data_IF_210127211123
#
_entry.id   IF_210127211123
#
_cell.length_a   1.000
_cell.length_b   1.000
_cell.length_c   1.000
_cell.angle_alpha   90.00
_cell.angle_beta   90.00
_cell.angle_gamma   90.00
#
_symmetry.space_group_name_H-M   'P 1'
#
loop_
_entity.id
_entity.type
_entity.pdbx_description
1 polymer ?
#
# COMPACT_ATOMS: atom_id res chain seq x y z
N UNK A 1 5.71 0.88 -10.34
CA UNK A 1 6.10 2.08 -10.80
C UNK A 1 5.61 3.20 -10.50
N UNK A 2 6.33 4.22 -10.94
CA UNK A 2 5.97 5.59 -10.15
C UNK A 2 5.13 6.83 -11.10
N UNK A 3 4.68 7.66 -10.77
CA UNK A 3 3.66 8.78 -10.90
C UNK A 3 4.79 9.49 -12.28
N UNK A 4 5.40 9.34 -12.51
CA UNK A 4 6.65 9.81 -14.12
C UNK A 4 6.00 9.08 -14.82
N UNK A 5 6.08 7.82 -14.41
CA UNK A 5 6.13 6.22 -15.61
C UNK A 5 4.65 6.49 -16.28
N UNK A 6 3.98 7.03 -15.64
CA UNK A 6 2.16 7.19 -16.63
C UNK A 6 2.58 7.75 -17.74
N UNK A 7 1.83 7.31 -19.07
CA UNK A 7 1.74 7.77 -20.32
C UNK A 7 0.57 7.93 -20.73
N UNK A 8 0.06 9.15 -21.69
CA UNK A 8 -1.07 9.66 -21.89
C UNK A 8 -1.66 8.67 -22.86
N UNK A 9 -2.87 8.04 -22.19
CA UNK A 9 -4.09 7.26 -22.61
C UNK A 9 -3.76 5.88 -22.06
N UNK A 10 -2.65 5.77 -20.85
CA UNK A 10 -3.05 4.94 -19.76
C UNK A 10 -4.06 5.02 -18.86
N UNK A 11 -5.47 3.71 -18.52
CA UNK A 11 -5.77 3.90 -17.99
C UNK A 11 -5.23 2.88 -16.70
N UNK A 12 -5.56 3.68 -15.22
CA UNK A 12 -5.46 3.20 -13.80
C UNK A 12 -7.10 2.77 -13.22
N UNK A 13 -6.13 1.56 -12.44
CA UNK A 13 -7.67 1.23 -11.79
C UNK A 13 -7.39 1.19 -10.11
N UNK A 14 -8.15 1.96 -9.45
CA UNK A 14 -7.80 2.14 -7.95
C UNK A 14 -7.95 0.68 -7.58
N UNK A 15 -7.82 0.78 -6.22
CA UNK A 15 -8.60 -0.57 -4.76
C UNK A 15 -9.63 -0.46 -5.19
N UNK A 16 -10.56 0.34 -5.02
CA UNK A 16 -12.03 0.39 -5.19
C UNK A 16 -12.65 -0.75 -6.56
N UNK A 17 -11.73 -0.33 -7.75
CA UNK A 17 -11.94 -1.15 -8.77
C UNK A 17 -12.53 0.00 -10.07
N UNK A 18 -12.63 0.87 -9.46
CA UNK A 18 -12.29 2.19 -9.92
C UNK A 18 -11.45 2.36 -11.34
N UNK A 19 -11.99 2.37 -12.59
CA UNK A 19 -11.05 2.83 -14.01
C UNK A 19 -11.21 4.55 -14.09
N UNK A 20 -9.65 5.10 -14.56
CA UNK A 20 -10.04 6.16 -14.76
C UNK A 20 -8.85 6.13 -15.89
N UNK A 21 -8.84 7.12 -17.10
CA UNK A 21 -8.34 7.12 -18.22
C UNK A 21 -7.24 8.30 -17.69
N UNK A 22 -5.97 8.12 -17.83
CA UNK A 22 -5.14 9.27 -18.05
C UNK A 22 -5.02 10.29 -18.87
N UNK A 23 -5.92 11.52 -18.98
CA UNK A 23 -5.56 12.03 -19.88
C UNK A 23 -4.89 13.73 -19.15
N UNK A 24 -4.24 13.82 -20.61
CA UNK A 24 -3.32 15.01 -20.18
C UNK A 24 -2.98 15.78 -21.40
N UNK A 25 -3.60 17.03 -21.58
CA UNK A 25 -2.85 18.23 -22.64
C UNK A 25 -1.74 19.06 -21.30
N UNK A 26 -2.84 19.86 -20.62
CA UNK A 26 -2.75 21.03 -19.93
C UNK A 26 -2.35 21.07 -18.05
N UNK A 27 -3.51 19.80 -17.78
CA UNK A 27 -4.15 19.62 -16.18
C UNK A 27 -3.90 18.25 -16.22
N UNK A 28 -2.86 17.43 -15.87
CA UNK A 28 -2.90 15.89 -15.59
C UNK A 28 -4.12 15.50 -14.99
N UNK A 29 -4.90 15.33 -15.51
CA UNK A 29 -6.19 14.40 -14.79
C UNK A 29 -6.50 13.10 -15.10
N UNK A 30 -6.99 12.29 -14.25
CA UNK A 30 -8.08 11.07 -14.49
C UNK A 30 -8.96 10.94 -14.46
N UNK A 31 -10.04 10.60 -15.39
CA UNK A 31 -11.01 10.55 -16.11
C UNK A 31 -11.73 9.67 -15.53
N UNK A 32 -12.76 9.50 -14.84
CA UNK A 32 -13.38 8.38 -14.70
C UNK A 32 -14.17 7.49 -15.94
N UNK A 33 -13.93 6.30 -16.38
CA UNK A 33 -14.50 5.43 -17.56
C UNK A 33 -15.91 5.42 -17.29
N UNK A 34 -16.51 5.35 -16.09
CA UNK A 34 -18.35 5.39 -15.97
C UNK A 34 -18.95 6.20 -15.72
N UNK A 35 -18.54 7.12 -15.27
CA UNK A 35 -19.43 8.41 -15.10
C UNK A 35 -18.08 9.96 -15.28
N UNK A 36 -18.92 10.84 -14.71
CA UNK A 36 -18.14 12.25 -14.88
C UNK A 36 -17.44 13.07 -14.30
N UNK A 37 -17.12 12.08 -13.48
CA UNK A 37 -15.79 12.00 -12.07
C UNK A 37 -14.58 12.24 -13.00
N UNK A 38 -13.24 12.64 -12.16
CA UNK A 38 -12.26 13.34 -12.26
C UNK A 38 -11.18 13.16 -10.95
N UNK A 39 -10.06 12.71 -10.97
CA UNK A 39 -9.24 12.71 -9.94
C UNK A 39 -7.59 13.93 -10.83
N UNK A 40 -7.38 14.81 -10.06
CA UNK A 40 -6.06 15.14 -10.17
C UNK A 40 -5.23 14.26 -9.86
N UNK A 41 -4.04 14.44 -10.68
CA UNK A 41 -2.57 13.83 -10.45
C UNK A 41 -1.87 14.24 -9.41
N UNK A 42 -2.08 15.24 -9.28
CA UNK A 42 -1.22 16.15 -8.02
C UNK A 42 -1.70 15.46 -6.65
N UNK A 43 -3.07 14.90 -6.72
CA UNK A 43 -3.73 14.43 -5.79
C UNK A 43 -2.90 13.17 -4.94
N UNK A 44 -1.95 12.63 -5.96
CA UNK A 44 -1.39 11.65 -5.49
C UNK A 44 0.38 11.84 -5.55
N UNK A 45 0.96 11.36 -4.51
CA UNK A 45 2.35 10.95 -4.47
C UNK A 45 2.67 10.16 -5.43
N UNK A 46 4.36 10.09 -5.38
CA UNK A 46 5.13 9.43 -6.37
C UNK A 46 5.28 8.01 -6.76
N UNK A 47 4.41 7.33 -5.88
CA UNK A 47 3.89 5.69 -5.54
C UNK A 47 2.83 5.69 -5.93
N UNK A 48 2.06 6.33 -6.23
CA UNK A 48 0.68 6.25 -6.80
C UNK A 48 -0.22 6.21 -5.86
N UNK A 49 -0.41 6.66 -4.65
CA UNK A 49 -1.19 6.55 -3.42
C UNK A 49 -1.62 8.21 -3.15
N UNK A 50 -2.74 8.04 -3.02
CA UNK A 50 -3.56 9.32 -3.12
C UNK A 50 -3.11 10.33 -1.48
N UNK A 51 -3.23 11.11 -1.68
CA UNK A 51 -2.84 12.39 -0.36
C UNK A 51 -4.47 12.11 0.04
N UNK A 52 -3.70 12.61 1.59
CA UNK A 52 -5.08 13.33 2.18
C UNK A 52 -6.19 12.39 2.26
N UNK A 53 -6.82 11.31 1.76
CA UNK A 53 -7.45 10.88 1.68
C UNK A 53 -7.56 9.34 2.04
N UNK A 54 -8.82 8.93 2.00
CA UNK A 54 -9.47 7.08 2.35
C UNK A 54 -8.63 6.14 0.90
N UNK A 55 -7.44 5.31 1.39
CA UNK A 55 -6.77 5.03 0.62
C UNK A 55 -7.66 3.74 -0.36
N UNK A 56 -9.14 3.88 -0.30
CA UNK A 56 -10.04 3.31 -1.62
C UNK A 56 -9.70 3.74 -2.84
N UNK A 57 -9.39 4.83 -3.32
CA UNK A 57 -8.51 5.40 -4.26
C UNK A 57 -7.26 5.55 -4.55
N UNK A 58 -6.04 4.96 -4.04
CA UNK A 58 -4.69 4.55 -4.64
C UNK A 58 -4.73 3.42 -5.77
N UNK A 59 -3.82 3.59 -7.00
CA UNK A 59 -4.06 3.12 -8.48
C UNK A 59 -3.18 1.79 -7.48
N UNK A 60 -3.73 0.86 -8.37
CA UNK A 60 -3.81 -0.91 -7.78
C UNK A 60 -3.05 -1.30 -9.23
N UNK A 61 -3.47 -0.79 -10.09
CA UNK A 61 -3.15 -1.27 -11.50
C UNK A 61 -2.80 -0.28 -12.77
N UNK A 62 -2.28 -0.54 -13.61
CA UNK A 62 -2.12 0.33 -14.69
C UNK A 62 -2.48 -0.41 -16.01
N UNK A 63 -2.93 0.18 -16.81
CA UNK A 63 -2.99 -0.80 -18.22
C UNK A 63 -2.70 0.03 -19.36
N UNK A 64 -2.19 -0.52 -20.68
CA UNK A 64 -1.48 0.18 -21.89
C UNK A 64 -2.52 1.37 -22.22
N UNK A 65 -3.84 1.04 -22.17
CA UNK A 65 -5.22 1.80 -23.03
C UNK A 65 -6.46 1.36 -22.81
N UNK A 66 -7.29 1.77 -23.13
CA UNK A 66 -8.91 1.73 -22.09
C UNK A 66 -9.40 0.77 -22.82
N UNK A 67 -8.62 -0.57 -23.22
CA UNK A 67 -9.19 -1.70 -23.78
C UNK A 67 -8.93 -2.46 -22.10
N UNK A 68 -7.91 -2.30 -21.33
CA UNK A 68 -7.34 -3.05 -20.15
C UNK A 68 -7.51 -4.58 -20.50
N UNK A 69 -6.49 -4.66 -21.79
CA UNK A 69 -6.18 -6.21 -21.95
C UNK A 69 -4.80 -6.24 -21.69
N UNK A 70 -3.87 -5.41 -21.84
CA UNK A 70 -2.27 -5.04 -21.96
C UNK A 70 -2.32 -4.12 -19.97
N UNK A 71 -2.18 -5.04 -18.99
CA UNK A 71 -1.46 -4.78 -18.01
C UNK A 71 -0.34 -4.47 -18.00
N UNK A 72 -0.06 -3.28 -17.95
CA UNK A 72 1.73 -2.69 -17.68
C UNK A 72 2.16 -2.77 -16.33
N UNK A 73 1.46 -2.75 -14.87
CA UNK A 73 1.98 -3.00 -13.53
C UNK A 73 0.59 -2.80 -13.12
N UNK A 74 0.83 -4.07 -11.42
CA UNK A 74 0.03 -3.99 -10.80
C UNK A 74 0.83 -3.88 -9.59
N UNK A 75 0.31 -3.35 -8.53
CA UNK A 75 0.91 -3.50 -7.22
C UNK A 75 0.29 -4.74 -6.75
N UNK A 76 1.71 -4.80 -6.43
CA UNK A 76 1.54 -6.45 -5.80
C UNK A 76 1.08 -5.84 -4.21
N UNK A 77 0.05 -6.14 -3.20
CA UNK A 77 -0.18 -5.81 -1.80
C UNK A 77 0.94 -6.95 -1.07
N UNK A 78 1.31 -6.02 -0.41
CA UNK A 78 1.92 -6.85 0.93
C UNK A 78 1.31 -7.35 1.06
N UNK A 79 1.88 -9.14 1.23
CA UNK A 79 0.97 -9.82 1.56
C UNK A 79 2.14 -11.17 2.81
N UNK A 80 1.75 -11.67 3.70
CA UNK A 80 2.56 -12.46 4.72
C UNK A 80 2.56 -13.57 3.33
N UNK A 81 3.64 -14.64 3.27
CA UNK A 81 3.57 -15.76 3.16
C UNK A 81 2.71 -17.19 4.44
N UNK A 82 2.72 -17.90 3.35
CA UNK A 82 1.83 -19.16 3.94
C UNK A 82 2.87 -19.58 5.60
N UNK A 83 4.09 -19.24 5.80
CA UNK A 83 4.87 -19.65 6.95
C UNK A 83 4.63 -18.60 7.69
N UNK A 84 4.79 -17.03 7.02
CA UNK A 84 4.47 -15.79 7.96
C UNK A 84 3.46 -15.55 8.97
N UNK A 85 2.41 -16.05 7.98
CA UNK A 85 1.24 -16.47 8.60
C UNK A 85 0.97 -16.86 9.74
N UNK A 86 1.71 -18.56 9.70
CA UNK A 86 2.07 -19.03 10.79
C UNK A 86 2.39 -18.75 12.14
N UNK A 87 3.20 -17.90 11.82
CA UNK A 87 4.21 -16.97 12.25
C UNK A 87 3.02 -16.01 13.73
N UNK A 88 2.36 -14.93 12.51
CA UNK A 88 1.70 -14.05 13.09
C UNK A 88 0.78 -14.01 13.71
N UNK A 89 -0.19 -16.05 13.61
CA UNK A 89 -0.98 -16.39 14.33
C UNK A 89 -0.92 -16.76 15.40
N UNK A 90 0.66 -17.23 16.08
CA UNK A 90 1.32 -17.30 17.08
C UNK A 90 1.67 -16.13 18.06
N UNK A 91 1.38 -15.00 17.59
CA UNK A 91 2.04 -13.35 18.18
C UNK A 91 1.00 -13.85 19.24
N UNK A 92 1.26 -13.32 20.98
CA UNK A 92 0.59 -13.22 22.04
C UNK A 92 -0.24 -11.68 21.27
N UNK A 93 -1.62 -12.35 21.55
CA UNK A 93 -3.25 -11.29 21.43
C UNK A 93 -2.89 -10.13 21.74
N UNK A 94 -1.73 -9.75 22.76
CA UNK A 94 -1.41 -8.34 23.64
C UNK A 94 -1.00 -7.54 22.15
N UNK A 95 -0.18 -7.86 21.61
CA UNK A 95 0.34 -7.47 20.20
C UNK A 95 -0.26 -7.04 18.75
N UNK A 96 -0.60 -5.83 18.52
CA UNK A 96 -1.76 -5.44 17.30
C UNK A 96 -1.29 -5.70 15.94
N UNK A 97 -0.17 -4.47 16.08
CA UNK A 97 0.77 -4.01 15.21
C UNK A 97 2.25 -4.60 14.96
N UNK A 98 2.95 -4.55 13.60
CA UNK A 98 4.28 -4.99 13.33
C UNK A 98 4.79 -3.65 12.35
N UNK A 99 6.17 -3.55 12.77
CA UNK A 99 6.51 -2.51 11.70
C UNK A 99 7.74 -2.67 11.76
N UNK A 100 8.85 -1.86 11.04
CA UNK A 100 10.26 -2.57 10.77
C UNK A 100 10.63 -1.34 10.56
N UNK A 101 11.81 -1.30 11.23
CA UNK A 101 12.52 0.17 11.77
C UNK A 101 13.52 0.32 11.00
N UNK A 102 14.49 1.18 10.63
CA UNK A 102 15.35 1.62 9.84
C UNK A 102 16.26 1.14 9.76
N UNK A 103 16.87 0.57 11.06
CA UNK A 103 18.06 -0.73 11.20
C UNK A 103 17.73 -1.75 10.36
N UNK A 104 16.14 -1.69 9.79
CA UNK A 104 16.26 -3.17 9.22
C UNK A 104 15.54 -4.22 10.09
N UNK A 105 15.37 -4.16 11.61
CA UNK A 105 14.33 -4.44 12.48
C UNK A 105 12.92 -4.58 13.10
N UNK A 106 12.54 -5.52 13.21
CA UNK A 106 11.00 -5.73 13.08
C UNK A 106 10.47 -5.50 14.67
N UNK A 107 9.62 -4.94 14.83
CA UNK A 107 8.97 -4.48 15.97
C UNK A 107 7.38 -4.65 16.16
N UNK A 108 7.31 -5.44 17.00
CA UNK A 108 5.67 -5.64 17.78
C UNK A 108 5.55 -4.78 18.80
N UNK A 109 3.87 -4.06 18.61
CA UNK A 109 3.40 -3.31 19.28
C UNK A 109 2.16 -3.62 19.86
N UNK A 110 1.91 -3.19 20.96
CA UNK A 110 0.21 -3.42 21.32
C UNK A 110 -0.52 -2.57 20.77
N UNK A 111 -0.27 -1.05 20.84
CA UNK A 111 -0.83 -0.34 20.47
C UNK A 111 -0.26 0.39 19.18
N UNK A 112 -0.85 1.01 18.07
CA UNK A 112 -0.47 2.28 16.93
C UNK A 112 0.94 2.87 17.41
N UNK A 113 2.02 2.34 16.85
CA UNK A 113 2.97 3.16 17.11
C UNK A 113 3.33 4.43 16.12
N UNK A 114 3.72 5.41 16.39
CA UNK A 114 4.06 6.50 15.72
C UNK A 114 5.71 6.46 15.31
N UNK A 115 5.64 6.97 14.29
CA UNK A 115 6.85 6.79 13.20
C UNK A 115 8.06 8.03 13.61
N UNK A 116 9.16 8.01 13.64
CA UNK A 116 10.25 9.18 13.66
C UNK A 116 11.35 9.17 13.01
N UNK A 117 12.59 9.68 13.04
CA UNK A 117 13.15 10.06 12.05
C UNK A 117 14.30 8.51 11.94
N UNK A 118 13.91 7.76 12.57
CA UNK A 118 15.17 6.27 12.55
C UNK A 118 14.16 4.99 12.94
N UNK A 119 13.39 5.37 13.24
CA UNK A 119 12.69 4.10 14.66
C UNK A 119 10.81 4.51 14.07
N UNK A 120 10.17 3.22 15.09
CA UNK A 120 8.85 3.27 15.28
C UNK A 120 8.77 3.41 16.83
N UNK A 121 7.97 4.26 17.39
CA UNK A 121 7.86 4.44 18.72
C UNK A 121 6.48 4.35 19.44
N UNK A 122 6.20 3.46 19.92
CA UNK A 122 4.87 2.81 20.72
C UNK A 122 4.86 2.12 22.44
N UNK A 123 4.23 1.77 22.43
CA UNK A 123 3.76 1.60 23.81
C UNK A 123 4.40 -0.10 23.85
N UNK A 124 4.47 -0.40 24.54
CA UNK A 124 5.17 -2.57 25.01
C UNK A 124 5.77 -2.89 24.03
N UNK A 125 6.81 -2.16 23.15
CA UNK A 125 7.14 -2.84 22.09
C UNK A 125 8.13 -3.86 22.60
N UNK A 126 8.53 -4.74 21.33
CA UNK A 126 9.52 -6.06 21.57
C UNK A 126 9.65 -6.27 20.08
N UNK A 127 11.32 -6.03 19.94
CA UNK A 127 11.75 -6.99 19.08
C UNK A 127 11.67 -8.28 18.53
N UNK A 128 11.40 -8.10 17.50
CA UNK A 128 10.22 -9.59 16.83
C UNK A 128 12.15 -9.97 15.98
N UNK A 129 11.91 -11.54 16.70
CA UNK A 129 13.49 -11.69 15.99
C UNK A 129 13.45 -12.38 14.58
N UNK A 130 12.33 -12.42 13.83
CA UNK A 130 12.49 -13.10 12.57
C UNK A 130 12.55 -11.63 11.32
N UNK A 131 13.48 -10.75 11.40
CA UNK A 131 13.59 -9.69 10.93
C UNK A 131 14.06 -10.26 9.77
N UNK A 132 14.44 -11.59 9.29
CA UNK A 132 14.71 -11.54 7.67
C UNK A 132 13.91 -12.46 7.27
N UNK A 133 12.22 -12.66 7.78
CA UNK A 133 11.14 -12.16 7.42
C UNK A 133 10.32 -11.32 7.35
N UNK A 134 9.37 -11.21 6.67
CA UNK A 134 7.94 -9.88 6.32
C UNK A 134 8.84 -8.95 5.62
N UNK A 135 9.63 -9.14 4.29
CA UNK A 135 10.51 -8.22 3.49
C UNK A 135 9.25 -7.67 2.84
N UNK A 136 7.93 -7.39 3.02
CA UNK A 136 7.11 -6.66 2.41
C UNK A 136 6.60 -5.49 3.32
N UNK A 137 7.20 -6.07 4.72
CA UNK A 137 7.01 -4.98 5.63
C UNK A 137 8.47 -4.08 5.49
N UNK A 138 8.59 -2.74 5.29
CA UNK A 138 9.85 -1.49 5.15
C UNK A 138 9.78 -0.59 5.71
N UNK A 139 11.00 0.01 5.91
CA UNK A 139 10.76 0.98 6.82
C UNK A 139 10.50 2.43 6.26
N UNK A 140 10.19 2.47 4.63
CA UNK A 140 9.56 3.41 3.79
C UNK A 140 7.82 3.30 4.33
N UNK A 141 7.58 2.67 4.54
CA UNK A 141 6.03 2.28 4.90
C UNK A 141 5.68 3.31 5.65
N UNK A 142 4.42 4.41 5.52
CA UNK A 142 4.48 5.03 6.52
C UNK A 142 3.44 4.96 7.71
N UNK A 143 2.51 3.70 7.45
CA UNK A 143 1.99 3.28 8.52
C UNK A 143 2.62 2.10 8.96
N UNK A 144 2.00 1.02 10.30
CA UNK A 144 2.65 -0.11 10.77
C UNK A 144 1.07 -0.74 10.40
N UNK A 145 1.50 -2.05 9.89
CA UNK A 145 0.60 -3.02 9.91
C UNK A 145 -0.08 -3.74 10.57
N UNK A 146 -1.22 -3.71 10.48
CA UNK A 146 -2.70 -4.20 11.79
C UNK A 146 -2.21 -6.09 11.53
N UNK A 147 -1.97 -6.37 12.45
CA UNK A 147 -1.52 -8.26 12.46
C UNK A 147 -2.82 -9.07 12.29
N UNK A 148 -3.82 -8.22 12.79
CA UNK A 148 -5.34 -8.43 12.33
C UNK A 148 -5.55 -8.70 10.96
N UNK A 149 -5.65 -7.72 10.30
CA UNK A 149 -5.56 -7.19 8.72
C UNK A 149 -4.59 -7.53 7.91
N UNK A 150 -3.21 -8.34 8.33
CA UNK A 150 -2.58 -9.45 7.55
C UNK A 150 -2.68 -10.82 7.65
N UNK A 151 -3.83 -11.63 8.79
CA UNK A 151 -4.22 -12.27 8.76
C UNK A 151 -5.88 -12.63 8.09
N UNK A 152 -6.54 -11.62 8.08
CA UNK A 152 -8.35 -11.19 6.95
C UNK A 152 -7.85 -11.34 5.74
N UNK A 153 -6.98 -11.41 5.09
CA UNK A 153 -6.95 -11.41 3.53
C UNK A 153 -7.16 -12.62 3.41
N UNK A 154 -7.96 -13.30 3.52
CA UNK A 154 -8.33 -15.00 2.64
C UNK A 154 -9.82 -14.96 2.81
N UNK A 155 -10.96 -14.28 3.60
CA UNK A 155 -11.96 -14.47 3.27
C UNK A 155 -12.92 -13.08 2.60
N UNK A 156 -12.48 -13.99 0.95
CA UNK A 156 -13.76 -13.21 0.11
C UNK A 156 -13.38 -14.80 -1.09
#
# INVERSE_FOLDING_TARGET
MKKSDLSYGNVVETREGIKYLYHCKNSAQFLNLDDDGFLWIRDFDENLNIIDCDNGLDIMKVYEDYTCKELLWERKEAKPTEDEKVILKNIPKKYKYIARDRSGLIFLFSKKPSKCDCSWIGYNDIAFPYYHLFQFIKWEDEEPYSIEELLEGEEK
#
